data_IF_955837316235
#
_entry.id   IF_955837316235
#
_cell.length_a   1.000
_cell.length_b   1.000
_cell.length_c   1.000
_cell.angle_alpha   90.00
_cell.angle_beta   90.00
_cell.angle_gamma   90.00
#
_symmetry.space_group_name_H-M   'P 1'
#
loop_
_entity.id
_entity.type
_entity.pdbx_description
1 polymer ?
#
# COMPACT_ATOMS: atom_id res chain seq x y z
N UNK A 1 -22.92 -14.10 -12.99
CA UNK A 1 -22.97 -13.49 -13.94
C UNK A 1 -21.58 -12.51 -14.75
N UNK A 2 -21.50 -12.82 -15.31
CA UNK A 2 -20.13 -12.19 -16.22
C UNK A 2 -20.11 -10.55 -15.74
N UNK A 3 -19.08 -9.83 -15.15
CA UNK A 3 -19.11 -8.23 -14.88
C UNK A 3 -19.47 -8.04 -16.26
N UNK A 4 -20.24 -6.51 -16.01
CA UNK A 4 -20.43 -5.89 -17.07
C UNK A 4 -18.95 -4.86 -18.06
N UNK A 5 -18.90 -4.80 -18.87
CA UNK A 5 -17.77 -3.76 -19.24
C UNK A 5 -18.20 -2.41 -19.33
N UNK A 6 -16.89 -1.36 -18.68
CA UNK A 6 -17.35 -0.19 -18.45
C UNK A 6 -17.83 0.77 -19.10
N UNK A 7 -19.21 1.38 -18.45
CA UNK A 7 -19.83 2.61 -19.48
C UNK A 7 -18.74 3.81 -19.82
N UNK A 8 -18.12 4.35 -21.33
CA UNK A 8 -17.63 4.78 -21.96
C UNK A 8 -18.07 5.94 -21.35
N UNK A 9 -16.73 6.68 -20.69
CA UNK A 9 -16.89 8.18 -20.27
C UNK A 9 -16.59 8.65 -18.74
N UNK A 10 -16.37 7.62 -17.89
CA UNK A 10 -15.38 7.43 -16.43
C UNK A 10 -14.48 7.54 -16.71
N UNK A 11 -13.70 8.51 -16.07
CA UNK A 11 -11.96 8.72 -16.10
C UNK A 11 -11.55 7.08 -15.44
N UNK A 12 -11.11 5.89 -15.99
CA UNK A 12 -10.80 5.05 -15.41
C UNK A 12 -9.54 5.15 -14.11
N UNK A 13 -9.96 4.93 -13.19
CA UNK A 13 -8.61 4.71 -12.51
C UNK A 13 -7.64 3.37 -12.35
N UNK A 14 -6.68 3.56 -12.66
CA UNK A 14 -5.56 2.81 -12.85
C UNK A 14 -5.57 1.45 -11.95
N UNK A 15 -5.02 0.04 -12.39
CA UNK A 15 -5.43 -0.40 -11.36
C UNK A 15 -4.27 -0.32 -9.63
N UNK A 16 -4.31 -0.34 -8.55
CA UNK A 16 -3.52 0.19 -7.43
C UNK A 16 -3.57 -1.47 -6.44
N UNK A 17 -2.31 -1.46 -6.64
CA UNK A 17 -1.73 -2.53 -6.20
C UNK A 17 -1.27 -2.28 -4.24
N UNK A 18 -1.57 -3.03 -3.31
CA UNK A 18 -0.92 -3.12 -2.02
C UNK A 18 0.00 -4.14 -1.50
N UNK A 19 1.35 -3.62 -1.39
CA UNK A 19 2.25 -4.80 -0.62
C UNK A 19 2.10 -4.80 0.75
N UNK A 20 1.55 -5.96 0.98
CA UNK A 20 0.53 -6.27 3.03
C UNK A 20 1.09 -7.47 3.75
N UNK A 21 1.91 -7.35 4.64
CA UNK A 21 1.41 -8.22 5.65
C UNK A 21 1.90 -7.72 7.21
N UNK A 22 1.02 -8.30 7.76
CA UNK A 22 1.03 -8.08 9.58
C UNK A 22 2.43 -8.04 9.93
N UNK A 23 3.72 -8.87 9.54
CA UNK A 23 4.64 -9.17 9.66
C UNK A 23 5.27 -7.85 9.25
N UNK A 24 6.67 -7.36 10.56
CA UNK A 24 7.68 -6.43 9.75
C UNK A 24 8.75 -6.77 9.37
N UNK A 25 9.07 -6.32 8.63
CA UNK A 25 10.91 -7.32 8.47
C UNK A 25 10.81 -8.08 7.14
N UNK A 26 9.44 -8.49 6.56
CA UNK A 26 9.28 -9.21 5.59
C UNK A 26 9.95 -9.40 4.27
N UNK A 27 10.53 -7.64 3.98
CA UNK A 27 10.80 -6.81 2.48
C UNK A 27 9.69 -6.57 2.20
N UNK A 28 8.08 -5.84 2.67
CA UNK A 28 7.33 -5.61 2.13
C UNK A 28 7.91 -4.53 0.74
N UNK A 29 8.90 -3.09 1.66
CA UNK A 29 9.22 -2.03 0.79
C UNK A 29 10.52 -2.53 -0.13
N UNK A 30 11.15 -3.91 -0.01
CA UNK A 30 11.90 -4.32 -0.84
C UNK A 30 11.15 -4.61 -2.08
N UNK A 31 10.18 -5.25 -2.02
CA UNK A 31 9.13 -5.84 -3.41
C UNK A 31 8.39 -4.38 -3.94
N UNK A 32 8.07 -3.91 -2.82
CA UNK A 32 7.53 -2.24 -3.67
C UNK A 32 8.25 -1.55 -4.40
N UNK A 33 9.82 -1.09 -4.18
CA UNK A 33 10.93 -0.57 -4.76
C UNK A 33 11.31 -1.11 -5.81
N UNK A 34 11.30 -2.70 -6.30
CA UNK A 34 11.86 -3.19 -6.78
C UNK A 34 10.54 -3.84 -8.33
N UNK A 35 9.28 -4.03 -7.44
CA UNK A 35 8.08 -3.61 -7.97
C UNK A 35 7.85 -2.82 -8.93
N UNK A 36 8.01 -1.69 -8.46
CA UNK A 36 8.29 -0.42 -9.70
C UNK A 36 8.92 -0.04 -10.13
N UNK A 37 10.54 -0.32 -9.89
CA UNK A 37 11.45 -0.59 -10.92
C UNK A 37 11.21 -1.69 -11.91
N UNK A 38 10.76 -2.94 -11.69
CA UNK A 38 10.44 -3.73 -12.82
C UNK A 38 9.59 -3.22 -13.82
N UNK A 39 8.14 -2.33 -13.21
CA UNK A 39 7.36 -1.60 -14.20
C UNK A 39 7.44 -0.77 -14.65
N UNK A 40 8.44 0.33 -14.26
CA UNK A 40 9.09 1.65 -15.24
C UNK A 40 10.08 0.80 -16.03
N UNK A 41 10.79 0.06 -15.89
CA UNK A 41 11.73 -0.60 -16.86
C UNK A 41 10.80 -1.33 -18.46
N UNK A 42 9.76 -1.54 -17.85
CA UNK A 42 8.84 -1.74 -18.53
C UNK A 42 8.42 -0.82 -19.65
N UNK A 43 8.43 0.42 -19.42
CA UNK A 43 7.69 1.58 -19.66
C UNK A 43 6.41 2.10 -19.09
N UNK A 44 5.91 1.72 -17.94
CA UNK A 44 5.09 1.93 -17.59
C UNK A 44 4.94 3.43 -17.37
N UNK A 45 4.17 4.47 -16.67
CA UNK A 45 4.29 5.22 -15.31
C UNK A 45 3.42 4.85 -14.37
N UNK A 46 4.33 4.85 -13.43
CA UNK A 46 4.13 3.97 -11.66
C UNK A 46 4.00 5.39 -11.27
N UNK A 47 2.94 5.60 -10.27
CA UNK A 47 2.79 6.13 -8.79
C UNK A 47 3.26 5.02 -7.68
N UNK A 48 4.25 5.41 -7.08
CA UNK A 48 4.57 4.93 -5.89
C UNK A 48 3.54 5.88 -4.79
N UNK A 49 3.42 5.08 -3.64
CA UNK A 49 2.51 5.30 -2.42
C UNK A 49 3.49 4.89 -0.60
N UNK A 50 4.16 5.71 -0.24
CA UNK A 50 4.57 5.32 1.26
C UNK A 50 3.52 5.69 2.20
N UNK A 51 2.74 4.45 2.68
CA UNK A 51 1.89 4.31 3.32
C UNK A 51 2.27 4.29 5.05
N UNK A 52 3.39 3.27 4.88
CA UNK A 52 4.66 3.46 6.12
C UNK A 52 5.22 4.45 6.78
N UNK A 53 4.59 5.04 8.36
CA UNK A 53 5.07 5.91 8.75
C UNK A 53 6.36 5.96 9.13
N UNK A 54 6.83 5.24 8.90
CA UNK A 54 8.43 4.85 8.75
C UNK A 54 9.50 5.11 7.51
N UNK A 55 8.73 5.45 6.00
CA UNK A 55 9.33 6.27 5.58
C UNK A 55 10.07 4.76 4.22
N UNK A 56 9.81 3.80 4.63
CA UNK A 56 11.33 2.96 4.22
C UNK A 56 11.57 3.11 2.70
N UNK A 57 10.01 3.36 1.69
CA UNK A 57 9.77 3.35 0.50
C UNK A 57 10.15 4.73 0.01
N UNK A 58 10.01 5.84 0.99
CA UNK A 58 10.49 7.15 0.28
C UNK A 58 12.42 7.14 0.32
N UNK A 59 12.60 6.91 1.32
CA UNK A 59 14.04 6.37 1.29
C UNK A 59 14.73 5.32 0.31
N UNK A 60 14.28 4.48 -0.10
CA UNK A 60 14.50 3.47 -1.10
C UNK A 60 14.19 3.85 -2.36
N UNK A 61 13.64 5.11 -2.89
CA UNK A 61 13.39 5.72 -3.93
C UNK A 61 14.03 6.75 -4.23
N UNK A 62 14.80 7.09 -3.26
CA UNK A 62 15.63 8.10 -3.22
C UNK A 62 15.48 9.85 -2.93
N UNK A 63 13.84 9.90 -2.13
CA UNK A 63 13.83 10.89 -1.95
C UNK A 63 13.34 10.92 0.10
N UNK A 64 14.70 10.52 0.53
CA UNK A 64 14.87 10.50 1.85
C UNK A 64 14.14 12.40 2.78
N UNK A 65 14.82 13.44 1.78
CA UNK A 65 14.66 14.65 2.12
C UNK A 65 12.84 15.04 2.14
N UNK A 66 12.29 14.32 1.45
CA UNK A 66 10.78 14.46 1.81
C UNK A 66 10.64 14.06 2.84
N UNK A 67 10.79 13.22 3.62
CA UNK A 67 10.37 12.47 4.84
C UNK A 67 10.68 13.39 6.13
N UNK A 68 11.58 14.59 6.10
CA UNK A 68 10.97 15.66 6.36
C UNK A 68 11.19 17.01 6.72
N UNK A 69 9.86 16.92 5.58
CA UNK A 69 9.64 18.07 4.59
C UNK A 69 8.66 18.67 5.57
N UNK A 70 8.85 20.09 5.82
CA UNK A 70 8.04 20.90 6.14
C UNK A 70 6.49 20.98 5.74
N UNK A 71 5.00 20.84 6.55
CA UNK A 71 4.25 20.96 6.19
C UNK A 71 3.92 21.58 4.45
N UNK A 72 2.85 21.14 3.77
CA UNK A 72 2.12 19.95 3.65
C UNK A 72 2.75 18.98 3.58
N UNK A 73 2.43 18.01 4.15
CA UNK A 73 2.87 16.21 4.08
C UNK A 73 2.08 15.54 3.80
N UNK A 74 1.92 13.91 3.53
CA UNK A 74 1.22 13.36 3.74
C UNK A 74 0.25 13.00 5.09
N UNK A 75 0.44 13.90 5.81
CA UNK A 75 0.03 13.45 7.57
C UNK A 75 -1.43 14.47 7.14
N UNK A 76 -0.97 15.83 6.55
CA UNK A 76 -1.65 17.12 6.64
C UNK A 76 -2.64 16.42 4.97
N UNK A 77 -2.24 16.33 4.22
CA UNK A 77 -3.04 15.58 3.04
C UNK A 77 -4.53 14.65 3.61
N UNK A 78 -3.98 13.44 4.58
CA UNK A 78 -4.87 12.51 5.18
C UNK A 78 -6.06 13.03 6.14
N UNK A 79 -6.02 14.22 6.93
CA UNK A 79 -6.32 14.84 7.20
C UNK A 79 -7.17 16.36 7.62
N UNK A 80 -6.86 17.01 6.10
CA UNK A 80 -7.46 18.18 5.75
C UNK A 80 -7.66 17.63 4.43
N UNK A 81 -8.67 18.20 4.16
CA UNK A 81 -9.34 18.23 2.72
C UNK A 81 -9.22 19.22 1.86
N UNK A 82 -8.86 20.81 2.79
CA UNK A 82 -8.00 21.48 1.78
C UNK A 82 -6.74 21.27 0.89
N UNK A 83 -5.79 20.38 2.06
CA UNK A 83 -4.22 19.52 1.88
C UNK A 83 -4.58 18.46 0.92
N UNK A 84 -5.85 17.80 0.56
CA UNK A 84 -6.38 16.49 0.26
C UNK A 84 -6.32 17.19 -1.12
N UNK A 85 -7.16 18.30 -1.09
CA UNK A 85 -7.16 18.63 -2.99
C UNK A 85 -5.90 19.39 -3.76
N UNK A 86 -4.98 19.33 -2.84
CA UNK A 86 -3.97 19.94 -3.37
C UNK A 86 -2.39 18.83 -3.35
N UNK A 87 -2.84 17.66 -3.38
CA UNK A 87 -2.08 16.21 -3.15
C UNK A 87 -0.94 16.34 -3.94
N UNK A 88 -0.91 16.55 -4.94
CA UNK A 88 -0.37 17.03 -5.81
C UNK A 88 1.28 17.35 -5.62
N UNK A 89 0.78 18.92 -5.03
CA UNK A 89 2.23 19.49 -3.81
C UNK A 89 2.89 18.95 -3.03
N UNK A 90 3.02 17.45 -2.69
CA UNK A 90 3.92 16.80 -1.98
C UNK A 90 4.50 15.32 -2.96
N UNK A 91 3.96 15.62 -4.19
CA UNK A 91 4.62 14.71 -5.39
C UNK A 91 6.28 14.76 -5.34
N UNK A 92 6.51 14.06 -5.09
CA UNK A 92 8.28 13.56 -5.37
C UNK A 92 8.20 12.99 -7.15
N UNK A 93 8.97 13.82 -7.80
CA UNK A 93 9.10 13.42 -9.57
C UNK A 93 10.54 12.82 -9.23
N UNK A 94 10.39 11.13 -9.72
CA UNK A 94 11.58 10.39 -9.68
C UNK A 94 11.86 10.08 -11.35
N UNK A 95 13.28 9.22 -10.98
CA UNK A 95 13.48 8.67 -12.48
C UNK A 95 12.72 7.43 -13.29
N UNK A 96 12.49 6.59 -11.81
CA UNK A 96 11.47 5.00 -11.84
C UNK A 96 9.69 5.14 -11.92
N UNK A 97 9.45 6.13 -11.09
CA UNK A 97 8.34 6.45 -10.80
C UNK A 97 7.70 7.99 -9.86
N UNK A 98 6.84 8.87 -10.13
CA UNK A 98 6.39 9.52 -8.51
C UNK A 98 5.69 8.96 -8.15
N UNK A 99 6.45 9.30 -6.62
CA UNK A 99 6.07 9.34 -5.23
C UNK A 99 5.27 10.28 -4.26
N UNK A 100 4.44 9.31 -3.97
CA UNK A 100 3.90 10.03 -2.64
C UNK A 100 4.22 9.94 -1.06
N UNK A 101 5.25 10.73 -1.14
CA UNK A 101 6.43 10.57 0.28
C UNK A 101 5.59 10.03 1.59
N UNK A 102 5.93 9.16 2.55
CA UNK A 102 5.36 9.46 3.77
C UNK A 102 6.99 10.28 4.89
N UNK A 103 5.72 10.84 6.05
CA UNK A 103 6.71 12.17 6.86
C UNK A 103 6.72 11.59 8.10
N UNK A 104 7.78 11.94 8.82
CA UNK A 104 7.78 12.17 10.20
C UNK A 104 6.47 12.05 11.37
N UNK A 105 5.37 12.96 10.65
CA UNK A 105 4.64 13.56 10.76
C UNK A 105 3.49 12.26 11.21
N UNK A 106 4.02 11.01 10.20
CA UNK A 106 3.12 10.27 10.67
C UNK A 106 3.16 9.49 11.24
N UNK A 107 4.24 8.99 12.53
CA UNK A 107 4.71 8.64 12.99
C UNK A 107 3.86 8.46 14.57
N UNK A 108 2.98 9.90 13.92
CA UNK A 108 1.71 10.27 15.53
C UNK A 108 0.56 10.36 14.90
N UNK A 109 0.42 9.70 13.86
CA UNK A 109 -1.20 9.93 12.80
C UNK A 109 -2.18 8.47 13.85
N UNK A 110 -1.84 7.67 14.75
CA UNK A 110 -2.51 6.48 15.14
C UNK A 110 -3.86 7.07 15.65
N UNK A 111 -3.59 8.15 16.42
CA UNK A 111 -4.47 8.60 17.14
C UNK A 111 -5.93 9.39 16.50
N UNK A 112 -5.40 10.31 15.21
CA UNK A 112 -6.10 11.14 14.73
C UNK A 112 -6.78 10.06 13.20
N UNK A 113 -6.36 9.14 12.96
CA UNK A 113 -6.72 8.22 11.87
C UNK A 113 -7.50 7.28 13.14
N UNK A 114 -7.50 6.62 14.00
CA UNK A 114 -8.48 6.13 14.62
C UNK A 114 -9.77 6.57 14.76
N UNK A 115 -9.23 8.19 15.31
CA UNK A 115 -10.79 8.94 15.49
C UNK A 115 -11.56 9.03 14.31
N UNK A 116 -10.49 9.57 13.55
CA UNK A 116 -11.17 9.40 11.76
C UNK A 116 -12.41 8.10 11.71
N UNK A 117 -11.48 7.04 11.52
CA UNK A 117 -12.47 6.01 11.79
C UNK A 117 -13.43 5.82 12.81
N UNK A 118 -13.65 6.50 14.18
CA UNK A 118 -14.61 5.87 15.03
C UNK A 118 -15.63 7.18 14.45
N UNK A 119 -15.17 8.51 13.74
CA UNK A 119 -16.37 9.14 13.26
C UNK A 119 -16.97 8.68 12.34
N UNK A 120 -16.48 8.23 11.31
CA UNK A 120 -16.52 7.28 10.00
C UNK A 120 -17.79 6.37 10.89
N UNK A 121 -17.64 4.85 11.26
CA UNK A 121 -18.73 4.44 11.83
C UNK A 121 -19.84 5.10 13.03
N UNK A 122 -19.63 6.32 13.30
CA UNK A 122 -20.42 7.08 14.14
C UNK A 122 -21.64 7.24 13.26
N UNK A 123 -21.39 8.44 11.67
CA UNK A 123 -22.36 8.54 10.69
C UNK A 123 -22.61 7.52 10.08
N UNK A 124 -22.15 6.15 9.84
CA UNK A 124 -22.95 4.91 8.90
C UNK A 124 -23.62 4.27 10.19
N UNK A 125 -23.50 4.64 11.06
CA UNK A 125 -25.14 4.19 12.42
C UNK A 125 -24.47 2.93 12.78
N UNK A 126 -22.98 2.47 12.38
CA UNK A 126 -22.44 0.88 13.07
C UNK A 126 -22.15 0.57 14.38
N UNK A 127 -22.27 1.89 15.00
CA UNK A 127 -21.70 2.19 16.72
C UNK A 127 -23.27 2.28 17.50
N UNK A 128 -23.72 3.35 17.29
CA UNK A 128 -24.93 4.08 18.18
C UNK A 128 -25.92 4.64 16.90
N UNK A 129 -27.24 3.95 17.36
CA UNK A 129 -28.85 4.81 16.72
C UNK A 129 -28.71 6.42 17.18
N UNK A 130 -28.43 6.98 18.14
CA UNK A 130 -28.76 7.55 19.26
C UNK A 130 -27.93 8.99 18.62
N UNK A 131 -28.50 9.98 17.80
CA UNK A 131 -28.10 11.34 17.32
C UNK A 131 -27.70 12.07 18.25
N UNK A 132 -28.32 12.19 19.50
CA UNK A 132 -27.59 12.88 20.66
C UNK A 132 -26.19 12.30 21.76
N UNK A 133 -25.62 10.88 21.15
CA UNK A 133 -25.15 9.89 21.41
C UNK A 133 -24.09 10.51 20.44
N UNK A 134 -24.20 10.60 19.51
CA UNK A 134 -23.27 10.73 18.34
C UNK A 134 -22.76 12.54 17.89
N UNK A 135 -23.80 13.13 18.37
CA UNK A 135 -23.03 14.42 18.18
C UNK A 135 -22.30 14.62 19.66
N UNK A 136 -22.21 14.28 20.54
CA UNK A 136 -21.53 14.25 21.48
C UNK A 136 -20.28 13.72 21.65
N UNK A 137 -20.13 12.41 21.26
CA UNK A 137 -19.20 11.40 20.66
C UNK A 137 -17.86 12.17 19.98
N UNK A 138 -18.95 13.15 18.65
CA UNK A 138 -18.07 13.55 17.49
C UNK A 138 -17.34 15.42 18.37
N UNK A 139 -17.89 15.08 19.15
CA UNK A 139 -17.74 17.15 20.09
C UNK A 139 -16.71 16.29 21.18
N UNK A 140 -16.47 15.22 21.34
CA UNK A 140 -15.27 14.79 22.04
C UNK A 140 -14.07 14.41 21.25
N UNK A 141 -14.55 13.78 20.25
CA UNK A 141 -13.04 13.44 19.05
C UNK A 141 -12.54 14.73 18.52
N UNK A 142 -13.40 15.87 18.05
CA UNK A 142 -13.00 16.66 17.51
C UNK A 142 -12.43 17.88 18.65
N UNK A 143 -12.75 17.60 19.89
CA UNK A 143 -11.98 18.90 21.06
C UNK A 143 -10.77 17.74 21.79
N UNK A 144 -10.90 16.38 21.15
CA UNK A 144 -9.57 15.28 21.44
C UNK A 144 -8.23 15.90 20.58
N UNK A 145 -8.39 15.73 19.41
CA UNK A 145 -7.73 15.83 18.03
C UNK A 145 -7.30 17.04 17.04
N UNK A 146 -8.40 17.92 17.56
CA UNK A 146 -8.47 19.15 17.02
C UNK A 146 -8.32 19.58 15.64
N UNK A 147 -7.76 18.19 14.87
CA UNK A 147 -7.73 17.99 13.37
C UNK A 147 -8.64 17.62 12.86
N UNK A 148 -9.62 16.10 13.60
CA UNK A 148 -10.53 15.57 12.87
C UNK A 148 -11.92 15.85 12.87
N UNK A 149 -12.15 15.90 11.88
CA UNK A 149 -13.75 16.47 11.57
C UNK A 149 -14.61 15.92 10.91
N UNK A 150 -16.14 15.81 10.90
CA UNK A 150 -16.61 15.54 10.00
C UNK A 150 -16.18 15.75 8.78
N UNK A 151 -16.13 16.59 8.12
CA UNK A 151 -15.46 16.78 6.89
C UNK A 151 -14.17 16.43 6.60
N UNK A 152 -13.35 15.96 7.55
CA UNK A 152 -12.58 14.91 7.04
C UNK A 152 -12.67 13.58 6.40
N UNK A 153 -14.03 13.42 7.23
CA UNK A 153 -14.37 12.03 6.37
C UNK A 153 -15.13 11.76 5.81
N UNK A 154 -15.24 10.82 4.91
CA UNK A 154 -16.75 10.28 3.75
C UNK A 154 -17.38 10.37 4.51
N UNK A 155 -18.68 9.79 4.05
CA UNK A 155 -19.80 9.81 4.66
C UNK A 155 -19.62 8.06 4.02
N UNK A 156 -18.89 7.33 3.52
CA UNK A 156 -19.59 5.90 2.75
C UNK A 156 -18.20 4.88 3.03
N UNK A 157 -17.22 5.41 3.79
CA UNK A 157 -15.86 4.75 3.89
C UNK A 157 -15.76 4.33 5.01
N UNK A 158 -16.09 4.28 5.89
CA UNK A 158 -15.87 3.72 7.55
C UNK A 158 -14.45 4.64 7.96
N UNK A 159 -14.50 5.66 7.32
CA UNK A 159 -13.23 6.33 7.55
C UNK A 159 -11.45 5.77 7.34
N UNK A 160 -11.60 4.73 6.50
CA UNK A 160 -10.52 4.08 5.92
C UNK A 160 -10.21 4.50 4.23
N UNK A 161 -11.23 5.75 3.96
CA UNK A 161 -11.44 6.35 2.42
C UNK A 161 -10.27 7.27 1.94
N UNK A 162 -9.94 7.75 3.02
CA UNK A 162 -8.71 8.92 3.27
C UNK A 162 -7.73 9.33 2.43
N UNK A 163 -7.03 7.89 2.36
CA UNK A 163 -5.66 7.42 1.41
C UNK A 163 -6.15 7.15 -0.04
N UNK A 164 -7.09 6.58 -0.03
CA UNK A 164 -7.91 6.35 -1.22
C UNK A 164 -8.21 7.51 -2.51
N UNK A 165 -9.33 8.79 -1.22
CA UNK A 165 -9.71 9.89 -1.52
C UNK A 165 -8.31 10.82 -2.25
N UNK A 166 -7.36 10.81 -1.59
CA UNK A 166 -5.72 11.43 -2.04
C UNK A 166 -5.35 11.05 -3.30
N UNK A 167 -5.59 9.74 -3.24
CA UNK A 167 -4.37 8.99 -4.56
C UNK A 167 -5.56 9.56 -5.92
N UNK A 168 -7.16 9.33 -5.82
CA UNK A 168 -7.90 9.63 -6.65
C UNK A 168 -7.70 10.66 -7.37
N UNK A 169 -7.06 11.64 -6.79
CA UNK A 169 -6.75 13.15 -7.57
C UNK A 169 -5.98 13.09 -8.60
N UNK A 170 -4.95 12.53 -8.30
CA UNK A 170 -3.52 12.12 -9.08
C UNK A 170 -3.44 10.76 -9.72
N UNK A 171 -3.64 9.53 -9.70
CA UNK A 171 -3.64 8.59 -9.96
C UNK A 171 -4.14 8.58 -11.44
N UNK A 172 -5.23 9.51 -11.98
CA UNK A 172 -5.61 9.28 -13.96
C UNK A 172 -4.47 9.25 -14.49
N UNK A 173 -3.13 10.01 -13.82
CA UNK A 173 -1.95 10.26 -15.14
C UNK A 173 -1.14 9.02 -14.98
N UNK A 174 -1.46 8.09 -14.09
CA UNK A 174 -0.59 6.64 -14.21
C UNK A 174 -1.41 5.49 -14.85
N UNK A 175 -0.16 4.61 -15.39
CA UNK A 175 -0.45 3.24 -15.43
C UNK A 175 -0.73 2.57 -14.63
N UNK A 176 -0.34 2.34 -13.44
CA UNK A 176 -0.44 1.58 -11.70
C UNK A 176 -0.22 2.70 -10.90
N UNK A 177 -0.32 1.63 -9.55
CA UNK A 177 0.15 2.68 -8.21
C UNK A 177 0.11 1.45 -7.80
N UNK A 178 1.49 1.41 -6.85
CA UNK A 178 1.87 0.81 -6.15
C UNK A 178 1.56 1.37 -4.73
N UNK A 179 1.54 0.85 -3.39
CA UNK A 179 1.02 1.00 -2.24
C UNK A 179 2.18 0.44 -1.45
N UNK A 180 2.76 1.13 -0.57
CA UNK A 180 3.88 0.12 0.63
C UNK A 180 3.11 0.27 2.26
N UNK A 181 2.34 -0.74 2.36
CA UNK A 181 1.41 -0.77 3.48
C UNK A 181 2.55 -0.31 4.51
N UNK A 182 2.08 -0.05 5.96
CA UNK A 182 3.11 -0.04 7.46
C UNK A 182 2.56 -1.88 7.68
N UNK A 183 3.75 -2.42 8.64
CA UNK A 183 3.20 -3.38 8.99
C UNK A 183 2.38 -4.07 10.66
N UNK A 184 1.35 -4.31 10.61
CA UNK A 184 0.46 -4.39 11.65
C UNK A 184 -1.21 -4.14 11.30
N UNK A 185 -1.80 -4.25 12.71
CA UNK A 185 -3.21 -3.66 12.79
C UNK A 185 -3.35 -2.27 12.76
N UNK A 186 -2.62 -1.23 12.48
CA UNK A 186 -3.32 0.23 12.60
C UNK A 186 -4.08 0.59 11.61
N UNK A 187 -4.42 2.07 11.74
CA UNK A 187 -5.51 2.41 10.90
C UNK A 187 -4.84 2.69 9.47
N UNK A 188 -3.63 2.91 9.08
CA UNK A 188 -3.17 3.46 8.24
C UNK A 188 -3.13 1.59 7.16
N UNK A 189 -2.69 1.04 8.11
CA UNK A 189 -2.78 -0.23 7.24
C UNK A 189 -4.00 -0.75 6.41
N UNK A 190 -4.92 0.09 7.33
CA UNK A 190 -6.69 -0.45 6.63
C UNK A 190 -6.87 0.64 5.21
N UNK A 191 -6.07 2.03 5.62
CA UNK A 191 -6.34 2.92 4.98
C UNK A 191 -5.86 2.92 2.81
N UNK A 192 -4.15 2.01 3.41
CA UNK A 192 -3.52 1.32 2.20
C UNK A 192 -4.37 0.33 1.60
N UNK A 193 -5.26 -1.08 2.51
CA UNK A 193 -6.40 -1.55 2.11
C UNK A 193 -7.29 -1.23 1.13
N UNK A 194 -7.62 -0.19 1.94
CA UNK A 194 -8.85 0.60 1.26
C UNK A 194 -8.26 1.23 0.09
N UNK A 195 -7.32 1.74 -0.74
CA UNK A 195 -7.15 2.38 -1.32
C UNK A 195 -6.53 1.85 -2.62
N UNK A 196 -6.05 0.21 -2.03
CA UNK A 196 -5.43 -0.50 -3.08
C UNK A 196 -5.63 -1.62 -2.39
N UNK A 197 -6.87 -2.13 -3.23
CA UNK A 197 -7.94 -3.65 -3.04
C UNK A 197 -7.16 -4.76 -3.72
N UNK A 198 -5.84 -4.54 -4.52
CA UNK A 198 -5.16 -5.74 -5.27
C UNK A 198 -3.82 -6.19 -4.62
N UNK A 199 -3.87 -7.44 -3.63
CA UNK A 199 -2.75 -7.98 -2.60
C UNK A 199 -1.73 -7.83 -2.82
N UNK A 200 -0.61 -8.04 -2.75
CA UNK A 200 1.03 -8.46 -3.08
C UNK A 200 1.52 -9.05 -1.53
N UNK A 201 1.86 -10.23 -0.96
CA UNK A 201 1.92 -10.44 -0.10
C UNK A 201 3.30 -11.53 0.40
N UNK A 202 4.67 -10.40 0.63
CA UNK A 202 5.37 -10.75 0.76
C UNK A 202 5.91 -11.42 2.20
N UNK A 203 6.87 -12.58 1.96
CA UNK A 203 6.86 -13.46 3.75
C UNK A 203 8.39 -14.18 3.63
N UNK A 204 9.11 -14.40 5.15
CA UNK A 204 10.20 -14.57 4.63
C UNK A 204 10.27 -16.14 5.55
N UNK A 205 11.13 -16.68 5.12
CA UNK A 205 11.51 -18.34 5.05
C UNK A 205 11.65 -18.43 7.02
N UNK A 206 10.71 -17.62 7.46
CA UNK A 206 10.61 -17.82 9.22
C UNK A 206 9.70 -18.72 9.70
N UNK A 207 10.12 -19.61 10.41
CA UNK A 207 8.33 -20.31 11.46
C UNK A 207 7.51 -19.34 11.64
N UNK A 208 7.78 -17.82 12.16
CA UNK A 208 6.85 -16.66 12.65
C UNK A 208 6.31 -15.98 11.52
N UNK A 209 6.54 -16.52 9.89
CA UNK A 209 5.82 -15.66 9.13
C UNK A 209 4.88 -16.93 8.70
N UNK A 210 4.41 -18.13 8.78
CA UNK A 210 3.71 -18.81 8.84
C UNK A 210 2.02 -17.66 9.26
N UNK A 211 2.14 -18.04 10.68
CA UNK A 211 1.56 -17.59 11.45
C UNK A 211 0.96 -15.89 11.25
N UNK A 212 1.83 -15.09 11.02
CA UNK A 212 2.03 -13.95 9.99
C UNK A 212 0.93 -13.93 9.09
N UNK A 213 1.10 -14.96 8.05
CA UNK A 213 0.37 -14.59 7.06
C UNK A 213 -1.26 -15.53 7.36
N UNK A 214 -1.46 -15.79 8.37
CA UNK A 214 -3.12 -16.57 9.00
C UNK A 214 -3.03 -14.73 9.32
N UNK A 215 -2.39 -14.32 10.27
CA UNK A 215 -3.49 -13.06 10.75
C UNK A 215 -3.80 -11.92 9.99
N UNK A 216 -2.87 -11.81 8.58
CA UNK A 216 -3.15 -11.02 8.11
C UNK A 216 -4.07 -11.71 7.01
N UNK A 217 -4.81 -12.90 7.01
CA UNK A 217 -6.25 -13.54 6.35
C UNK A 217 -7.24 -13.12 7.33
N UNK A 218 -6.98 -13.19 8.48
CA UNK A 218 -7.99 -12.75 9.51
C UNK A 218 -8.21 -11.47 9.29
N UNK A 219 -7.49 -10.28 9.48
CA UNK A 219 -7.41 -9.01 9.33
C UNK A 219 -8.05 -8.84 8.37
N UNK A 220 -7.65 -9.06 6.80
CA UNK A 220 -8.63 -8.82 5.19
C UNK A 220 -10.05 -9.39 6.03
N UNK A 221 -10.45 -10.53 5.98
CA UNK A 221 -11.92 -11.21 6.30
C UNK A 221 -12.43 -10.33 7.17
N UNK A 222 -12.00 -9.53 8.17
CA UNK A 222 -12.36 -8.81 9.16
C UNK A 222 -12.69 -7.73 8.48
N UNK A 223 -11.92 -6.79 7.92
CA UNK A 223 -11.97 -6.03 6.86
C UNK A 223 -12.82 -5.64 5.52
N UNK A 224 -12.94 -6.88 5.20
CA UNK A 224 -14.20 -6.99 4.17
C UNK A 224 -15.39 -7.05 4.90
N UNK A 225 -15.39 -7.82 5.83
CA UNK A 225 -16.64 -7.56 6.79
C UNK A 225 -16.66 -6.51 7.42
N UNK A 226 -16.23 -5.34 7.41
CA UNK A 226 -16.81 -4.11 8.06
C UNK A 226 -17.39 -3.11 6.79
N UNK A 227 -16.16 -3.29 5.88
CA UNK A 227 -15.92 -2.25 4.66
C UNK A 227 -16.92 -2.47 3.80
N UNK A 228 -17.40 -4.00 3.67
CA UNK A 228 -18.36 -4.74 1.86
C UNK A 228 -17.03 -4.64 1.03
N UNK A 229 -15.75 -3.75 1.02
CA UNK A 229 -14.98 -4.27 0.01
C UNK A 229 -14.03 -5.47 0.21
N UNK A 230 -13.88 -6.28 -1.08
CA UNK A 230 -13.42 -7.13 -1.42
C UNK A 230 -12.26 -6.81 -2.00
N UNK A 231 -10.89 -7.94 -0.98
CA UNK A 231 -9.27 -7.93 -1.78
C UNK A 231 -9.25 -8.90 -1.97
N UNK A 232 -8.66 -8.66 -3.87
CA UNK A 232 -8.35 -9.74 -4.54
C UNK A 232 -6.26 -9.61 -4.45
N UNK A 233 -6.12 -11.25 -3.83
CA UNK A 233 -4.85 -11.68 -4.25
C UNK A 233 -4.22 -11.30 -5.43
N UNK A 234 -3.13 -10.94 -5.38
CA UNK A 234 -2.83 -11.03 -7.07
C UNK A 234 -1.47 -11.49 -6.85
N UNK A 235 -0.46 -11.63 -6.42
CA UNK A 235 0.59 -12.56 -5.91
C UNK A 235 1.37 -12.58 -4.66
N UNK A 236 2.17 -14.15 -4.47
CA UNK A 236 2.26 -14.11 -2.92
C UNK A 236 4.18 -14.12 -3.24
N UNK A 237 5.31 -13.76 -2.85
CA UNK A 237 6.14 -13.44 -2.54
C UNK A 237 7.33 -14.10 -1.35
N UNK A 238 8.22 -15.17 -1.68
CA UNK A 238 8.97 -15.89 -0.34
C UNK A 238 10.07 -14.78 -0.94
N UNK A 239 10.26 -13.89 0.20
CA UNK A 239 11.24 -13.12 0.16
C UNK A 239 12.53 -13.61 1.20
N UNK A 240 13.82 -13.27 0.67
CA UNK A 240 15.15 -13.15 1.50
C UNK A 240 15.52 -14.75 1.93
N UNK A 241 15.23 -15.70 0.25
CA UNK A 241 15.39 -16.80 0.43
C UNK A 241 17.25 -17.00 0.24
N UNK A 242 17.38 -17.32 1.65
CA UNK A 242 18.84 -17.99 1.95
C UNK A 242 19.35 -19.71 0.48
N UNK A 243 19.80 -19.66 -0.74
CA UNK A 243 19.65 -20.65 -1.35
C UNK A 243 20.07 -21.99 -0.17
N UNK A 244 19.52 -23.00 -1.23
CA UNK A 244 19.55 -24.12 -0.09
C UNK A 244 18.67 -24.78 1.16
N UNK A 245 17.96 -23.92 1.70
CA UNK A 245 17.15 -24.51 2.90
C UNK A 245 15.88 -25.08 2.75
N UNK A 246 15.78 -25.93 3.70
CA UNK A 246 14.22 -26.90 3.60
C UNK A 246 13.12 -25.82 4.06
N UNK A 247 13.76 -24.67 4.66
CA UNK A 247 13.04 -24.01 5.55
C UNK A 247 12.01 -22.69 3.96
N UNK A 248 12.86 -22.43 3.47
CA UNK A 248 12.41 -22.05 1.48
C UNK A 248 11.70 -22.23 1.08
N UNK A 249 11.93 -23.70 0.50
CA UNK A 249 10.57 -25.01 -0.06
C UNK A 249 9.47 -25.06 0.74
N UNK A 250 9.44 -25.25 2.53
CA UNK A 250 8.71 -25.30 3.40
C UNK A 250 7.97 -23.78 3.46
N UNK A 251 8.01 -22.85 2.99
CA UNK A 251 7.06 -21.42 2.99
C UNK A 251 6.72 -21.44 1.69
N UNK A 252 7.79 -21.57 0.54
CA UNK A 252 7.29 -21.31 -0.73
C UNK A 252 6.45 -22.32 -0.95
N UNK A 253 5.80 -23.74 -0.35
CA UNK A 253 4.96 -24.82 -1.06
C UNK A 253 3.81 -24.02 0.42
N UNK A 254 3.73 -23.99 1.41
CA UNK A 254 2.98 -23.19 2.05
C UNK A 254 2.21 -21.59 1.28
N UNK A 255 3.20 -21.32 0.89
CA UNK A 255 2.20 -20.40 0.35
C UNK A 255 1.18 -20.48 -0.90
N UNK A 256 2.11 -21.48 -1.92
CA UNK A 256 1.56 -21.89 -2.79
C UNK A 256 0.07 -22.78 -2.17
N UNK A 257 0.38 -23.09 -1.12
CA UNK A 257 -1.16 -24.11 -0.64
C UNK A 257 -2.13 -23.21 0.19
N UNK A 258 -2.04 -21.64 0.52
CA UNK A 258 -2.66 -20.80 0.69
C UNK A 258 -3.36 -19.85 0.36
N UNK A 259 -2.45 -20.12 -1.31
CA UNK A 259 -2.87 -18.92 -2.40
C UNK A 259 -2.98 -19.85 -3.60
N UNK A 260 -4.26 -20.80 -3.49
CA UNK A 260 -4.27 -21.93 -4.39
C UNK A 260 -4.26 -21.31 -5.73
N UNK A 261 -4.64 -20.44 -6.07
CA UNK A 261 -4.65 -19.61 -7.97
C UNK A 261 -3.73 -18.50 -7.76
N UNK A 262 -2.94 -18.33 -7.16
CA UNK A 262 -2.08 -17.25 -7.06
C UNK A 262 -0.55 -17.52 -7.27
N UNK A 263 0.45 -17.04 -7.90
CA UNK A 263 1.65 -17.25 -8.43
C UNK A 263 2.56 -16.56 -7.36
N UNK A 264 3.40 -17.82 -7.23
CA UNK A 264 4.54 -17.55 -5.81
C UNK A 264 6.27 -17.38 -6.30
N UNK A 265 6.38 -16.71 -5.73
CA UNK A 265 7.74 -15.72 -6.42
C UNK A 265 8.58 -15.79 -5.43
N UNK A 266 10.03 -16.29 -5.68
CA UNK A 266 11.04 -16.75 -4.96
C UNK A 266 12.05 -15.26 -5.21
N UNK A 267 12.64 -14.88 -3.69
CA UNK A 267 13.29 -13.66 -4.29
C UNK A 267 14.16 -13.71 -3.26
N UNK A 268 15.54 -14.49 -3.57
CA UNK A 268 16.86 -14.52 -3.54
C UNK A 268 17.41 -13.41 -2.22
N UNK A 269 17.91 -13.77 -1.54
CA UNK A 269 19.05 -12.91 -0.51
C UNK A 269 19.72 -12.32 -1.13
N UNK A 270 19.76 -11.23 -1.30
CA UNK A 270 21.17 -10.59 -2.22
C UNK A 270 21.54 -9.10 -1.72
N UNK A 271 23.20 -8.61 -1.43
CA UNK A 271 23.39 -7.82 -1.28
C UNK A 271 23.23 -6.52 -1.92
N UNK A 272 23.53 -6.65 -3.30
CA UNK A 272 22.81 -6.12 -4.19
C UNK A 272 21.29 -5.02 -3.61
N UNK A 273 20.54 -5.87 -3.52
CA UNK A 273 19.35 -5.42 -3.25
C UNK A 273 19.32 -4.33 -1.98
N UNK A 274 20.44 -4.50 -0.80
CA UNK A 274 20.17 -3.32 0.31
C UNK A 274 21.27 -2.23 -0.48
N UNK A 275 22.73 -2.58 -1.74
CA UNK A 275 22.75 -1.10 -1.60
C UNK A 275 22.52 -0.68 -2.80
N UNK A 276 21.19 -1.03 -3.62
CA UNK A 276 20.43 -0.31 -4.15
C UNK A 276 19.25 0.51 -3.42
N UNK A 277 19.17 -0.20 -2.21
CA UNK A 277 18.19 1.04 -1.08
C UNK A 277 18.82 2.14 -0.64
N UNK A 278 20.88 1.44 -0.14
CA UNK A 278 21.10 2.55 0.35
C UNK A 278 21.40 3.60 -1.36
N UNK A 279 21.11 3.05 -2.20
CA UNK A 279 21.40 4.46 -3.27
C UNK A 279 20.38 4.69 -3.50
N UNK A 280 19.18 4.92 -3.04
CA UNK A 280 17.73 5.25 -3.39
C UNK A 280 17.16 4.72 -4.85
N UNK A 281 17.53 3.73 -5.18
CA UNK A 281 17.36 3.09 -6.63
C UNK A 281 16.56 1.54 -6.50
N UNK A 282 16.03 1.31 -7.50
CA UNK A 282 15.69 0.25 -7.41
C UNK A 282 16.92 -1.05 -7.78
N UNK A 283 16.98 -1.98 -7.58
CA UNK A 283 18.06 -3.04 -8.75
C UNK A 283 17.77 -2.89 -9.73
N UNK A 284 16.60 -2.33 -10.99
CA UNK A 284 16.56 -2.20 -12.51
C UNK A 284 17.72 -1.17 -12.88
N UNK A 285 18.01 -0.29 -11.88
CA UNK A 285 18.75 0.99 -12.05
C UNK A 285 19.85 0.60 -11.66
N UNK A 286 19.97 0.40 -10.35
CA UNK A 286 21.27 0.15 -9.92
C UNK A 286 21.96 -0.80 -10.27
N UNK A 287 21.66 -2.14 -10.73
CA UNK A 287 22.31 -3.13 -11.21
C UNK A 287 21.65 -4.18 -12.15
N UNK A 288 21.28 -4.04 -13.22
CA UNK A 288 20.12 -4.53 -14.59
C UNK A 288 20.72 -5.77 -14.51
N UNK A 289 22.18 -6.44 -14.32
CA UNK A 289 22.46 -7.31 -14.15
C UNK A 289 22.56 -8.10 -13.86
N UNK A 290 21.75 -7.75 -12.34
CA UNK A 290 21.71 -9.09 -11.06
C UNK A 290 20.56 -9.97 -11.72
N UNK A 291 21.01 -11.28 -10.86
CA UNK A 291 20.05 -12.22 -10.83
C UNK A 291 18.85 -12.21 -10.35
N UNK A 292 18.73 -11.42 -9.54
CA UNK A 292 17.32 -10.66 -8.85
C UNK A 292 16.28 -10.36 -9.77
N UNK A 293 16.75 -9.76 -10.70
CA UNK A 293 16.19 -8.72 -11.66
C UNK A 293 15.47 -9.62 -12.67
N UNK A 294 15.54 -10.96 -12.99
CA UNK A 294 15.21 -11.97 -13.28
C UNK A 294 13.68 -12.28 -12.46
N UNK A 295 13.81 -12.27 -11.67
CA UNK A 295 12.54 -12.55 -10.55
C UNK A 295 11.32 -11.77 -10.18
N UNK A 296 12.04 -10.42 -9.62
CA UNK A 296 11.56 -9.08 -10.30
C UNK A 296 10.41 -8.81 -11.44
N UNK A 297 11.28 -9.13 -12.34
CA UNK A 297 10.35 -8.65 -13.75
C UNK A 297 9.53 -9.81 -13.79
N UNK A 298 9.62 -11.24 -13.53
CA UNK A 298 8.21 -11.84 -13.56
C UNK A 298 7.58 -11.39 -13.09
N UNK A 299 7.53 -10.90 -11.67
CA UNK A 299 6.15 -10.43 -10.97
C UNK A 299 5.96 -9.37 -11.58
N UNK A 300 6.77 -7.96 -12.17
CA UNK A 300 6.44 -7.14 -13.03
C UNK A 300 5.27 -7.42 -14.66
N UNK A 301 5.94 -8.69 -14.90
CA UNK A 301 5.47 -9.57 -15.92
C UNK A 301 3.70 -9.44 -15.65
N UNK A 302 3.98 -10.20 -14.59
CA UNK A 302 2.35 -10.91 -14.26
C UNK A 302 1.71 -9.75 -14.10
N UNK A 303 1.50 -8.63 -13.25
CA UNK A 303 1.01 -7.72 -12.68
C UNK A 303 0.68 -6.74 -14.33
N UNK A 304 1.36 -6.86 -15.16
CA UNK A 304 1.22 -6.26 -17.00
C UNK A 304 0.25 -6.81 -17.34
N UNK A 305 -0.11 -8.33 -17.05
CA UNK A 305 -1.05 -9.22 -17.68
C UNK A 305 -2.30 -9.56 -16.49
N UNK A 306 -2.21 -9.42 -15.48
CA UNK A 306 -3.35 -9.57 -14.62
C UNK A 306 -4.08 -8.46 -14.95
N UNK A 307 -3.61 -6.86 -15.18
CA UNK A 307 -4.19 -6.06 -15.35
C UNK A 307 -4.62 -5.58 -16.80
N UNK A 308 -4.48 -5.97 -17.71
CA UNK A 308 -3.87 -5.97 -19.02
C UNK A 308 -3.40 -4.49 -19.74
N UNK A 309 -2.29 -4.25 -19.07
CA UNK A 309 -1.86 -2.82 -19.07
C UNK A 309 -1.10 -2.66 -20.32
N UNK A 310 -1.22 -1.26 -20.93
CA UNK A 310 -0.38 -1.49 -22.38
C UNK A 310 1.04 -0.86 -22.05
N UNK A 311 1.77 -1.78 -22.19
CA UNK A 311 3.46 -1.39 -22.44
C UNK A 311 3.76 -0.89 -23.74
N UNK A 312 4.71 0.67 -23.58
CA UNK A 312 4.96 1.25 -24.51
C UNK A 312 5.72 0.49 -25.62
N UNK A 313 5.72 0.20 -26.86
CA UNK A 313 6.49 -0.40 -27.84
C UNK A 313 7.85 -0.09 -28.05
#
# INVERSE_FOLDING_TARGET
MPPQPPQAGQATHPPRLVVANAKGGVGKTTVSANLVGALADRGLDVLAVDADPQGNLTEALGHLDAYEAEPPTLFDVLLDIEARDDVATILCEGVEADLVPSSIDMLGSTLELSAAHFLGQLHNGDVVDDPDAVKAATWALESMTQLVTPATVGSDDHGYGLLDDAIARIDTNYDVVIVDAPPGHNPMFKNALYAAPNLIVPATAEASSKGAVDRLFDEIAAFETETGRGIDEVAAVTNRIRMSTNAADEMTSFLAEVFDDVPVYEIPERVALSYAYDAGESIFKYQPDADVTETFGQLGDHVIEAFDLEVAA
#
